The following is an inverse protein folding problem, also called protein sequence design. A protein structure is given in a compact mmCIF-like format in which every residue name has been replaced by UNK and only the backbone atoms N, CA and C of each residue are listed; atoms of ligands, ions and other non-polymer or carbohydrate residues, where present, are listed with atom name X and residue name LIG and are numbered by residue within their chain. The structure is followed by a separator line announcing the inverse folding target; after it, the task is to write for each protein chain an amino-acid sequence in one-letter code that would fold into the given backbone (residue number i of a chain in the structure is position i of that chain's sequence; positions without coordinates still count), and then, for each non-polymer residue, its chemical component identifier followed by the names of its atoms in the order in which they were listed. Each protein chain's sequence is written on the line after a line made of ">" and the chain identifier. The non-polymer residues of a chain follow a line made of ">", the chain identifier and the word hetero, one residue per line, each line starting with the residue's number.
data_IF_177577834981
#
_entry.id   IF_177577834981
#
_cell.length_a   1.000
_cell.length_b   1.000
_cell.length_c   1.000
_cell.angle_alpha   90.00
_cell.angle_beta   90.00
_cell.angle_gamma   90.00
#
_symmetry.space_group_name_H-M   'P 1'
#
loop_
_entity.id
_entity.type
_entity.pdbx_description
1 polymer ?
#
# COMPACT_ATOMS: atom_id res chain seq x y z
N UNK A 1 -24.94 -16.37 -23.71
CA UNK A 1 -25.31 -14.90 -22.42
C UNK A 1 -23.72 -14.84 -22.88
N UNK A 2 -23.53 -13.89 -23.69
CA UNK A 2 -21.79 -13.58 -24.10
C UNK A 2 -20.98 -12.79 -23.18
N UNK A 3 -19.97 -12.27 -23.52
CA UNK A 3 -18.71 -10.99 -22.90
C UNK A 3 -19.46 -9.89 -23.08
N UNK A 4 -20.22 -9.38 -22.07
CA UNK A 4 -20.75 -8.09 -21.86
C UNK A 4 -19.60 -7.14 -21.27
N UNK A 5 -19.25 -6.11 -22.59
CA UNK A 5 -18.34 -4.95 -22.41
C UNK A 5 -18.74 -3.69 -21.00
N UNK A 6 -17.85 -2.89 -20.11
CA UNK A 6 -18.40 -2.79 -18.72
C UNK A 6 -19.54 -1.39 -18.85
N UNK A 7 -20.62 -1.34 -18.27
CA UNK A 7 -21.71 -0.71 -18.06
C UNK A 7 -21.99 -0.47 -15.93
N UNK A 8 -22.43 0.53 -16.18
CA UNK A 8 -22.96 1.46 -14.97
C UNK A 8 -23.32 0.18 -13.93
N UNK A 9 -24.05 -0.72 -14.26
CA UNK A 9 -24.33 -1.51 -13.41
C UNK A 9 -23.19 -2.58 -12.59
N UNK A 10 -21.91 -2.61 -12.93
CA UNK A 10 -21.12 -2.95 -12.63
C UNK A 10 -19.54 -2.10 -11.79
N UNK A 11 -20.27 -1.13 -11.43
CA UNK A 11 -19.81 -0.37 -10.57
C UNK A 11 -19.44 -1.15 -9.31
N UNK A 12 -18.02 -0.94 -8.78
CA UNK A 12 -17.44 -1.30 -7.69
C UNK A 12 -17.30 -2.74 -7.13
N UNK A 13 -17.84 -3.26 -8.46
CA UNK A 13 -17.75 -4.84 -8.73
C UNK A 13 -16.12 -5.58 -8.37
N UNK A 14 -15.33 -5.25 -8.51
CA UNK A 14 -14.03 -5.43 -7.71
C UNK A 14 -13.50 -5.35 -6.45
N UNK A 15 -14.47 -3.94 -5.79
CA UNK A 15 -14.17 -3.82 -4.57
C UNK A 15 -15.05 -4.16 -3.27
N UNK A 16 -16.15 -4.89 -4.12
CA UNK A 16 -16.90 -5.92 -3.31
C UNK A 16 -16.93 -7.38 -3.33
N UNK A 17 -15.83 -7.81 -4.55
CA UNK A 17 -15.60 -8.90 -4.50
C UNK A 17 -14.04 -9.19 -3.64
N UNK A 18 -13.70 -8.40 -3.53
CA UNK A 18 -12.12 -8.54 -2.79
C UNK A 18 -12.68 -8.86 -1.15
N UNK A 19 -11.88 -9.29 -0.49
CA UNK A 19 -12.25 -9.56 1.41
C UNK A 19 -11.72 -8.18 1.66
N UNK A 20 -12.03 -7.87 2.91
CA UNK A 20 -11.73 -6.44 3.73
C UNK A 20 -10.48 -6.88 4.19
N UNK A 21 -9.57 -6.73 3.85
CA UNK A 21 -8.77 -7.22 5.18
C UNK A 21 -8.40 -5.53 5.98
N UNK A 22 -8.28 -5.73 7.15
CA UNK A 22 -8.27 -4.57 7.90
C UNK A 22 -6.67 -4.46 8.20
N UNK A 23 -6.67 -2.72 8.24
CA UNK A 23 -4.72 -2.51 8.71
C UNK A 23 -4.47 -2.91 9.84
N UNK A 24 -3.00 -3.44 9.23
CA UNK A 24 -2.90 -3.67 10.99
C UNK A 24 -2.21 -2.60 11.79
N UNK A 25 -1.78 -2.70 12.41
CA UNK A 25 -1.47 -1.57 13.88
C UNK A 25 -0.02 -1.66 13.72
N UNK A 26 0.58 -0.67 13.31
CA UNK A 26 1.87 -0.65 13.07
C UNK A 26 2.34 1.31 13.97
N UNK A 27 3.63 0.42 14.71
CA UNK A 27 4.41 1.54 15.44
C UNK A 27 4.19 3.22 14.50
N UNK A 28 4.17 3.97 14.99
CA UNK A 28 4.50 5.22 14.46
C UNK A 28 5.95 5.40 13.99
N UNK A 29 6.23 5.75 12.67
CA UNK A 29 7.38 5.92 12.12
C UNK A 29 7.61 7.83 12.35
N UNK A 30 9.01 7.77 13.26
CA UNK A 30 9.31 8.84 13.14
C UNK A 30 8.72 10.09 12.25
N UNK A 31 9.29 11.43 12.50
CA UNK A 31 8.67 12.23 11.09
C UNK A 31 9.69 13.16 10.97
N UNK A 32 10.25 13.54 9.65
CA UNK A 32 10.96 15.17 9.73
C UNK A 32 12.42 14.34 9.44
N UNK A 33 13.49 15.40 10.45
CA UNK A 33 14.86 14.70 10.16
C UNK A 33 15.27 13.32 10.69
N UNK A 34 14.37 12.64 12.05
CA UNK A 34 15.07 11.55 12.08
C UNK A 34 14.29 10.43 11.26
N UNK A 35 13.35 10.30 10.60
CA UNK A 35 12.63 9.82 9.45
C UNK A 35 14.14 9.79 8.16
N UNK A 36 14.50 11.12 7.89
CA UNK A 36 15.38 11.00 6.62
C UNK A 36 16.94 10.22 7.31
N UNK A 37 17.37 10.61 8.18
CA UNK A 37 18.33 9.61 8.91
C UNK A 37 18.18 8.05 8.64
N UNK A 38 16.98 7.54 9.35
CA UNK A 38 16.72 6.42 9.05
C UNK A 38 16.75 5.48 7.78
N UNK A 39 16.26 6.61 6.24
CA UNK A 39 16.22 6.16 5.51
C UNK A 39 17.84 5.97 4.63
N UNK A 40 18.60 7.18 5.03
CA UNK A 40 20.22 7.29 5.15
C UNK A 40 20.83 6.53 5.35
N UNK A 41 20.92 5.56 6.97
CA UNK A 41 21.47 4.84 7.03
C UNK A 41 21.30 3.28 6.54
N UNK A 42 19.62 3.05 6.22
CA UNK A 42 19.52 2.35 5.61
C UNK A 42 19.61 1.90 4.33
N UNK A 43 19.91 3.44 3.35
CA UNK A 43 19.95 2.93 1.81
C UNK A 43 21.78 2.76 1.36
N UNK A 44 22.73 3.65 2.38
CA UNK A 44 24.10 4.22 1.76
C UNK A 44 24.77 3.30 2.88
N UNK A 45 24.39 3.34 4.36
CA UNK A 45 25.52 2.82 4.94
C UNK A 45 25.40 1.39 5.43
N UNK A 46 24.54 0.73 5.70
CA UNK A 46 23.82 -0.67 5.89
C UNK A 46 24.02 -1.79 4.74
N UNK A 47 23.49 -1.35 3.53
CA UNK A 47 23.35 -1.89 2.21
C UNK A 47 24.76 -2.26 1.10
N UNK A 48 26.06 -1.28 1.43
CA UNK A 48 27.42 -1.18 1.42
C UNK A 48 28.30 -1.96 1.85
N UNK A 49 27.64 -2.95 3.25
CA UNK A 49 28.69 -4.10 3.69
C UNK A 49 27.85 -5.33 3.54
#
# INVERSE_FOLDING_TARGET
>A
MGKVHGSLARAGKVKGQTPKVPKQDTKKKPLGRAHKRMQHDSRSVTAAN
#
